data_IF_254792437542
#
_entry.id   IF_254792437542
#
_cell.length_a   1.000
_cell.length_b   1.000
_cell.length_c   1.000
_cell.angle_alpha   90.00
_cell.angle_beta   90.00
_cell.angle_gamma   90.00
#
_symmetry.space_group_name_H-M   'P 1'
#
loop_
_entity.id
_entity.type
_entity.pdbx_description
1 polymer ?
#
# COMPACT_ATOMS: atom_id res chain seq x y z
N UNK A 1 41.25 -3.59 -20.70
CA UNK A 1 40.98 -2.17 -20.26
C UNK A 1 39.05 -1.96 -20.54
N UNK A 2 38.14 -1.97 -19.73
CA UNK A 2 36.55 -1.72 -20.05
C UNK A 2 36.46 -0.05 -20.83
N UNK A 3 35.48 -0.13 -22.14
CA UNK A 3 35.80 1.20 -22.72
C UNK A 3 34.82 2.04 -21.56
N UNK A 4 35.15 3.52 -21.67
CA UNK A 4 33.96 4.61 -20.92
C UNK A 4 32.66 4.38 -20.58
N UNK A 5 32.12 4.07 -22.58
CA UNK A 5 30.96 3.38 -22.15
C UNK A 5 30.36 2.27 -21.45
N UNK A 6 30.90 1.45 -21.14
CA UNK A 6 30.71 0.02 -20.76
C UNK A 6 30.88 0.50 -19.06
N UNK A 7 31.44 1.46 -18.54
CA UNK A 7 31.71 1.47 -17.50
C UNK A 7 30.60 2.30 -16.95
N UNK A 8 30.09 3.55 -17.91
CA UNK A 8 28.44 4.55 -17.57
C UNK A 8 27.50 3.61 -17.89
N UNK A 9 26.97 2.50 -18.59
CA UNK A 9 26.32 1.84 -18.14
C UNK A 9 26.14 1.04 -17.12
N UNK A 10 27.18 0.23 -16.81
CA UNK A 10 27.23 -0.34 -15.36
C UNK A 10 26.80 0.41 -14.30
N UNK A 11 27.24 1.56 -14.20
CA UNK A 11 26.81 2.59 -13.00
C UNK A 11 25.58 2.92 -13.18
N UNK A 12 25.07 2.70 -14.20
CA UNK A 12 23.67 3.13 -14.47
C UNK A 12 22.73 2.33 -14.58
N UNK A 13 23.10 0.91 -14.76
CA UNK A 13 22.39 -0.23 -13.86
C UNK A 13 22.24 -0.36 -12.33
N UNK A 14 23.38 -0.19 -11.88
CA UNK A 14 23.25 -0.26 -10.06
C UNK A 14 22.50 0.53 -10.00
N UNK A 15 22.55 1.91 -10.60
CA UNK A 15 21.14 3.38 -9.76
C UNK A 15 19.93 2.75 -10.26
N UNK A 16 19.53 2.14 -11.29
CA UNK A 16 18.41 1.62 -12.10
C UNK A 16 18.22 0.70 -10.94
N UNK A 17 18.76 -0.36 -10.49
CA UNK A 17 18.47 -1.84 -9.71
C UNK A 17 18.06 -0.67 -8.12
N UNK A 18 18.65 -0.45 -7.97
CA UNK A 18 18.44 0.43 -6.90
C UNK A 18 17.46 1.18 -6.82
N UNK A 19 16.95 1.72 -7.84
CA UNK A 19 15.51 2.77 -7.33
C UNK A 19 14.78 1.96 -7.92
N UNK A 20 14.60 0.46 -8.49
CA UNK A 20 13.64 -0.88 -8.41
C UNK A 20 13.46 -1.08 -7.72
N UNK A 21 14.81 -1.60 -6.26
CA UNK A 21 13.98 -1.95 -5.39
C UNK A 21 13.18 -1.66 -4.42
N UNK A 22 13.92 0.02 -4.02
CA UNK A 22 12.89 0.71 -3.36
C UNK A 22 11.57 1.42 -3.82
N UNK A 23 11.66 0.95 -5.16
CA UNK A 23 9.78 1.60 -5.52
C UNK A 23 9.07 -0.09 -5.26
N UNK A 24 10.02 -1.28 -4.92
CA UNK A 24 9.33 -2.46 -5.11
C UNK A 24 8.84 -2.48 -3.29
N UNK A 25 9.74 -1.91 -2.50
CA UNK A 25 9.67 -1.43 -1.28
C UNK A 25 8.88 -0.50 -0.72
N UNK A 26 8.66 -0.06 -1.16
CA UNK A 26 7.46 0.90 -1.11
C UNK A 26 6.30 0.54 -1.18
N UNK A 27 6.00 0.05 -2.59
CA UNK A 27 4.65 -0.54 -3.22
C UNK A 27 4.50 -1.43 -1.87
N UNK A 28 5.35 -2.36 -1.01
CA UNK A 28 4.67 -3.64 -0.36
C UNK A 28 4.50 -2.84 0.96
N UNK A 29 5.35 -1.91 1.57
CA UNK A 29 4.45 -0.60 2.04
C UNK A 29 3.28 -0.80 2.48
N UNK A 30 3.38 0.14 1.05
CA UNK A 30 1.70 0.22 0.46
C UNK A 30 0.76 -0.32 0.91
N UNK A 31 1.10 -1.38 0.46
CA UNK A 31 -0.41 -2.54 0.26
C UNK A 31 -0.79 -3.35 1.43
N UNK A 32 0.88 -3.44 2.59
CA UNK A 32 0.69 -3.74 3.60
C UNK A 32 -0.53 -2.93 4.92
N UNK A 33 -0.33 -1.36 4.31
CA UNK A 33 -0.53 -0.21 5.42
C UNK A 33 -2.20 -0.36 4.97
N UNK A 34 -2.44 -0.70 3.27
CA UNK A 34 -4.11 -0.94 3.01
C UNK A 34 -4.91 -2.26 3.81
N UNK A 35 -3.81 -3.33 3.53
CA UNK A 35 -4.70 -4.45 4.58
C UNK A 35 -4.67 -4.63 6.04
N UNK A 36 -3.68 -3.43 6.84
CA UNK A 36 -3.95 -3.47 7.94
C UNK A 36 -5.52 -2.15 7.80
N UNK A 37 -5.50 -1.17 7.34
CA UNK A 37 -6.78 -0.43 7.43
C UNK A 37 -8.69 -1.32 6.74
N UNK A 38 -8.01 -2.53 6.23
CA UNK A 38 -9.26 -3.27 5.79
C UNK A 38 -9.20 -4.43 6.91
N UNK A 39 -8.44 -4.78 7.82
CA UNK A 39 -8.23 -5.43 8.60
C UNK A 39 -9.18 -4.94 9.66
N UNK A 40 -8.83 -3.56 10.08
CA UNK A 40 -9.44 -2.74 11.41
C UNK A 40 -10.99 -2.37 10.86
N UNK A 41 -11.28 -2.56 9.66
CA UNK A 41 -12.75 -2.20 8.91
C UNK A 41 -13.61 -3.59 10.04
N UNK A 42 -13.17 -4.77 9.03
CA UNK A 42 -13.57 -6.15 9.27
C UNK A 42 -13.80 -6.64 10.99
N UNK A 43 -13.18 -5.94 11.48
CA UNK A 43 -13.02 -6.20 12.79
C UNK A 43 -14.37 -5.32 13.43
N UNK A 44 -13.80 -3.92 13.24
CA UNK A 44 -15.73 -3.21 13.66
C UNK A 44 -16.67 -3.96 13.30
N UNK A 45 -16.68 -4.21 12.05
CA UNK A 45 -17.87 -5.08 11.50
C UNK A 45 -18.42 -5.81 12.02
N UNK A 46 -17.04 -6.88 12.18
CA UNK A 46 -17.57 -8.28 13.23
C UNK A 46 -18.02 -7.74 14.37
N UNK A 47 -17.95 -6.63 15.26
CA UNK A 47 -17.69 -6.76 16.49
C UNK A 47 -19.09 -6.23 16.14
N UNK A 48 -19.57 -5.26 15.34
CA UNK A 48 -20.97 -4.67 15.62
C UNK A 48 -22.17 -5.97 15.22
N UNK A 49 -21.56 -6.67 14.02
CA UNK A 49 -22.64 -7.82 13.80
C UNK A 49 -22.52 -8.88 15.31
N UNK A 50 -21.88 -8.93 16.25
CA UNK A 50 -21.86 -10.01 17.35
C UNK A 50 -22.47 -8.65 18.51
N UNK A 51 -22.97 -7.62 18.33
CA UNK A 51 -23.92 -6.97 19.50
C UNK A 51 -25.61 -7.60 19.02
N UNK A 52 -25.91 -8.40 19.84
CA UNK A 52 -27.19 -8.53 20.01
C UNK A 52 -27.62 -7.94 20.93
N UNK A 53 -28.78 -6.82 20.03
CA UNK A 53 -29.86 -5.76 21.27
C UNK A 53 -30.29 -6.50 22.33
N UNK A 54 -30.04 -6.71 23.80
CA UNK A 54 -30.59 -7.10 25.04
C UNK A 54 -31.26 -5.97 25.62
N UNK A 55 -32.87 -5.88 24.95
CA UNK A 55 -33.74 -4.82 25.25
C UNK A 55 -33.76 -4.24 26.72
N UNK A 56 -33.68 -5.79 27.70
CA UNK A 56 -33.73 -5.50 28.75
C UNK A 56 -32.58 -5.01 29.44
N UNK A 57 -31.22 -5.14 28.85
CA UNK A 57 -30.04 -5.02 29.47
C UNK A 57 -29.81 -3.27 30.56
N UNK A 58 -29.20 -3.77 31.56
CA UNK A 58 -28.62 -2.11 31.87
C UNK A 58 -28.01 -1.17 31.39
N UNK A 59 -27.22 -1.68 30.30
CA UNK A 59 -26.53 -0.87 29.44
C UNK A 59 -27.39 -0.37 28.58
N UNK A 60 -28.78 -1.20 27.87
CA UNK A 60 -29.31 -0.61 27.20
C UNK A 60 -30.30 0.63 27.52
N UNK A 61 -30.83 0.46 28.83
CA UNK A 61 -31.64 1.54 29.45
C UNK A 61 -30.49 2.53 29.58
N UNK A 62 -29.70 2.72 29.44
CA UNK A 62 -28.45 3.50 29.97
C UNK A 62 -28.18 4.40 28.70
N UNK A 63 -28.22 3.96 27.66
CA UNK A 63 -28.49 4.42 26.24
C UNK A 63 -27.39 4.25 25.75
N UNK A 64 -26.04 3.56 26.17
CA UNK A 64 -24.93 2.75 25.80
C UNK A 64 -24.95 2.14 24.57
N UNK A 65 -25.99 1.59 24.27
CA UNK A 65 -25.33 0.89 23.18
C UNK A 65 -25.94 1.96 21.59
N UNK A 66 -26.35 3.07 21.96
CA UNK A 66 -27.04 4.09 21.27
C UNK A 66 -25.44 4.99 20.96
N UNK A 67 -24.72 5.22 22.20
CA UNK A 67 -23.52 5.97 22.20
C UNK A 67 -22.39 4.82 21.46
N UNK A 68 -22.88 3.65 21.35
CA UNK A 68 -21.63 2.08 21.04
C UNK A 68 -21.75 2.47 19.26
N UNK A 69 -22.91 2.74 19.01
CA UNK A 69 -23.34 2.66 17.52
C UNK A 69 -22.89 4.04 16.87
N UNK A 70 -23.23 4.71 17.43
CA UNK A 70 -22.60 6.19 16.86
C UNK A 70 -21.66 6.52 16.79
N UNK A 71 -20.79 6.04 17.97
CA UNK A 71 -18.89 6.00 17.96
C UNK A 71 -18.43 5.02 16.68
N UNK A 72 -19.37 3.74 16.83
CA UNK A 72 -19.30 2.95 15.16
C UNK A 72 -18.59 3.39 14.20
N UNK A 73 -20.17 4.11 13.49
CA UNK A 73 -20.43 4.83 12.49
C UNK A 73 -19.51 5.80 11.91
N UNK A 74 -19.12 6.68 13.29
CA UNK A 74 -17.84 7.66 13.05
C UNK A 74 -16.58 7.19 12.77
N UNK A 75 -16.21 5.67 13.82
CA UNK A 75 -15.44 4.63 13.55
C UNK A 75 -15.15 4.72 11.90
N UNK A 76 -16.11 4.25 11.66
CA UNK A 76 -15.99 3.63 10.25
C UNK A 76 -15.96 4.49 8.96
N UNK A 77 -16.22 5.93 9.82
CA UNK A 77 -16.19 6.60 8.71
C UNK A 77 -14.57 7.17 8.29
N UNK A 78 -14.00 7.84 9.39
CA UNK A 78 -12.80 7.59 9.37
C UNK A 78 -11.57 6.31 8.87
N UNK A 79 -11.85 5.18 9.34
CA UNK A 79 -11.75 3.93 8.82
C UNK A 79 -11.29 4.33 7.20
N UNK A 80 -13.21 4.49 6.20
CA UNK A 80 -13.21 4.41 5.38
C UNK A 80 -12.25 5.77 4.23
N UNK A 81 -12.19 6.74 4.87
CA UNK A 81 -11.04 7.78 4.58
C UNK A 81 -10.18 7.38 4.84
N UNK A 82 -8.99 7.08 5.26
CA UNK A 82 -7.97 5.80 5.89
C UNK A 82 -7.82 4.85 4.42
N UNK A 83 -8.63 4.30 4.42
CA UNK A 83 -8.42 3.38 3.30
C UNK A 83 -8.51 3.86 1.84
N UNK A 84 -9.19 5.17 1.70
CA UNK A 84 -9.43 5.75 0.06
C UNK A 84 -7.97 6.17 0.00
N UNK A 85 -6.99 6.89 0.66
CA UNK A 85 -5.90 7.32 1.25
C UNK A 85 -5.08 6.56 0.69
N UNK A 86 -4.78 5.20 1.66
CA UNK A 86 -3.99 4.11 1.06
C UNK A 86 -4.07 3.62 -0.13
N UNK A 87 -5.40 3.39 -0.57
CA UNK A 87 -5.58 3.04 -2.15
C UNK A 87 -4.86 3.80 -3.06
N UNK A 88 -4.92 5.01 -2.64
CA UNK A 88 -4.28 6.22 -3.55
C UNK A 88 -2.84 6.30 -3.61
N UNK A 89 -2.07 5.69 -2.59
CA UNK A 89 -0.93 5.71 -2.32
C UNK A 89 -0.21 4.41 -2.68
N UNK A 90 -0.85 3.37 -3.02
CA UNK A 90 -1.14 1.59 -3.38
C UNK A 90 -0.53 2.35 -4.92
N UNK A 91 -1.95 2.68 -5.43
CA UNK A 91 -1.60 2.96 -6.76
C UNK A 91 -0.70 3.41 -7.23
N UNK A 92 -0.29 4.88 -6.62
CA UNK A 92 0.97 5.41 -6.38
C UNK A 92 2.35 5.08 -6.82
N UNK A 93 2.83 4.31 -5.58
CA UNK A 93 3.55 3.41 -5.49
C UNK A 93 3.78 2.11 -6.57
N UNK A 94 2.55 1.47 -6.93
CA UNK A 94 2.58 0.69 -8.11
C UNK A 94 2.88 0.95 -9.35
N UNK A 95 2.98 2.57 -10.10
CA UNK A 95 2.78 2.95 -10.85
C UNK A 95 4.58 3.47 -10.92
N UNK A 96 4.82 3.52 -9.88
CA UNK A 96 6.54 4.27 -9.51
C UNK A 96 6.82 2.79 -9.52
N UNK A 97 6.83 1.94 -9.33
CA UNK A 97 7.65 0.31 -9.47
C UNK A 97 7.82 0.11 -10.61
N UNK A 98 6.03 0.01 -11.84
CA UNK A 98 6.08 -0.03 -13.03
C UNK A 98 7.33 0.88 -13.50
N UNK A 99 7.08 2.14 -13.46
CA UNK A 99 8.30 2.82 -14.34
C UNK A 99 9.58 2.59 -13.87
N UNK A 100 10.06 2.18 -12.70
CA UNK A 100 11.40 1.67 -12.19
C UNK A 100 11.55 0.51 -12.97
N UNK A 101 10.88 -0.83 -12.71
CA UNK A 101 11.00 -1.71 -13.87
C UNK A 101 11.07 -1.59 -15.26
N UNK A 102 10.75 -0.34 -15.80
CA UNK A 102 10.27 -0.43 -17.12
C UNK A 102 11.56 0.07 -17.78
N UNK A 103 12.45 1.31 -16.66
CA UNK A 103 13.63 1.85 -16.74
C UNK A 103 15.10 0.31 -17.13
N UNK A 104 14.88 -0.15 -15.90
CA UNK A 104 15.94 -1.18 -15.28
C UNK A 104 16.23 -2.23 -17.20
N UNK A 105 14.72 -2.49 -17.57
CA UNK A 105 14.54 -3.35 -18.75
C UNK A 105 15.10 -2.49 -19.91
N UNK A 106 14.60 -1.19 -19.97
CA UNK A 106 15.08 -0.47 -20.84
C UNK A 106 16.37 -0.52 -21.13
N UNK A 107 17.50 -0.10 -19.95
CA UNK A 107 18.80 -0.36 -19.43
C UNK A 107 19.38 -1.41 -20.04
N UNK A 108 19.03 -2.40 -19.44
CA UNK A 108 19.37 -3.94 -19.88
C UNK A 108 19.62 -4.10 -21.65
N UNK A 109 18.52 -3.74 -22.37
CA UNK A 109 18.10 -3.58 -23.69
C UNK A 109 19.41 -2.42 -24.21
N UNK A 110 20.03 -1.61 -24.03
CA UNK A 110 20.72 -0.61 -24.18
C UNK A 110 22.46 -1.49 -24.20
N UNK A 111 22.54 -1.76 -22.71
CA UNK A 111 23.82 -2.40 -22.74
C UNK A 111 23.60 -4.17 -23.36
N UNK A 112 22.85 -4.90 -23.65
CA UNK A 112 22.73 -6.00 -24.82
C UNK A 112 23.19 -5.22 -26.26
N UNK A 113 22.84 -4.28 -26.41
CA UNK A 113 23.01 -3.95 -28.00
C UNK A 113 24.23 -2.95 -28.10
N UNK A 114 25.19 -2.55 -26.77
CA UNK A 114 26.17 -2.15 -26.61
C UNK A 114 27.39 -2.71 -26.57
N UNK A 115 26.89 -4.46 -25.83
CA UNK A 115 28.42 -5.29 -26.02
C UNK A 115 27.65 -6.30 -27.58
N UNK A 116 27.26 -6.19 -28.04
CA UNK A 116 27.12 -6.63 -29.74
C UNK A 116 27.50 -6.00 -31.06
N UNK A 117 28.08 -4.77 -30.26
CA UNK A 117 28.86 -3.87 -31.03
C UNK A 117 30.50 -3.69 -30.86
#
# INVERSE_FOLDING_TARGET
MSSPRHKQISRLAAITDAILETALLQLKMAVAARHCVEGQLAELDASRRAVIPDVESAASRAGSDLMWLKWSDLRRAELNKALARARVAEDEARRAAARAFGRQQALAGVARKAAAR
#
